data_IF_841955855716
#
_entry.id   IF_841955855716
#
_cell.length_a   1.000
_cell.length_b   1.000
_cell.length_c   1.000
_cell.angle_alpha   90.00
_cell.angle_beta   90.00
_cell.angle_gamma   90.00
#
_symmetry.space_group_name_H-M   'P 1'
#
loop_
_entity.id
_entity.type
_entity.pdbx_description
1 polymer ?
#
# COMPACT_ATOMS: atom_id res chain seq x y z
N UNK A 1 10.34 20.55 14.15
CA UNK A 1 10.90 19.44 12.51
C UNK A 1 11.35 20.71 12.01
N UNK A 2 12.66 20.70 11.65
CA UNK A 2 13.37 21.32 10.60
C UNK A 2 13.08 21.03 9.19
N UNK A 3 13.05 21.86 8.44
CA UNK A 3 13.13 22.19 7.28
C UNK A 3 14.69 20.67 6.56
N UNK A 4 15.78 21.19 7.65
CA UNK A 4 17.13 20.25 7.37
C UNK A 4 16.80 18.94 7.62
N UNK A 5 16.07 17.87 8.84
CA UNK A 5 15.30 16.74 8.88
C UNK A 5 14.83 16.09 7.64
N UNK A 6 14.04 16.53 7.13
CA UNK A 6 13.39 16.41 5.89
C UNK A 6 14.54 15.70 4.34
N UNK A 7 15.10 16.95 4.78
CA UNK A 7 16.61 16.95 3.52
C UNK A 7 17.44 15.47 3.92
N UNK A 8 17.62 15.34 5.16
CA UNK A 8 18.92 14.14 5.41
C UNK A 8 17.95 13.21 4.97
N UNK A 9 16.93 12.93 5.46
CA UNK A 9 15.87 11.77 5.02
C UNK A 9 16.14 11.42 3.48
N UNK A 10 15.92 12.55 2.80
CA UNK A 10 15.80 12.25 0.96
C UNK A 10 17.59 11.85 0.44
N UNK A 11 18.24 12.57 0.99
CA UNK A 11 19.51 12.43 0.64
C UNK A 11 20.41 10.95 0.59
N UNK A 12 19.99 10.58 2.10
CA UNK A 12 20.55 8.95 2.32
C UNK A 12 19.42 7.48 1.35
N UNK A 13 18.05 8.14 1.07
CA UNK A 13 17.53 7.35 0.31
C UNK A 13 17.77 7.68 -1.30
N UNK A 14 18.33 8.67 -1.67
CA UNK A 14 18.80 8.77 -3.01
C UNK A 14 20.55 7.86 -3.16
N UNK A 15 21.14 8.32 -2.09
CA UNK A 15 22.03 7.36 -1.74
C UNK A 15 22.27 6.17 -2.00
N UNK A 16 21.25 5.38 -1.50
CA UNK A 16 20.94 3.74 -1.69
C UNK A 16 20.62 3.29 -3.20
N UNK A 17 20.06 4.24 -4.03
CA UNK A 17 19.68 4.25 -5.20
C UNK A 17 20.70 4.34 -6.17
N UNK A 18 21.80 5.45 -5.84
CA UNK A 18 23.22 5.64 -6.29
C UNK A 18 24.05 4.49 -6.92
N UNK A 19 23.79 4.08 -5.30
CA UNK A 19 25.02 3.19 -4.75
C UNK A 19 24.39 1.52 -5.47
N UNK A 20 23.40 1.45 -5.70
CA UNK A 20 22.57 0.08 -6.94
C UNK A 20 23.59 0.51 -7.96
N UNK A 21 22.64 1.64 -8.83
CA UNK A 21 22.75 2.16 -10.10
C UNK A 21 24.60 2.22 -10.42
N UNK A 22 25.66 2.36 -9.38
CA UNK A 22 26.83 2.73 -9.53
C UNK A 22 27.56 1.01 -9.56
N UNK A 23 26.71 0.18 -8.62
CA UNK A 23 27.30 -1.20 -8.78
C UNK A 23 26.63 -2.17 -9.88
N UNK A 24 25.77 -1.66 -10.62
CA UNK A 24 24.70 -2.39 -11.52
C UNK A 24 24.37 -1.78 -12.71
N UNK A 25 24.49 -0.80 -12.93
CA UNK A 25 23.99 0.35 -13.90
C UNK A 25 22.42 0.34 -14.12
N UNK A 26 21.86 -0.26 -13.57
CA UNK A 26 20.46 -0.54 -13.77
C UNK A 26 19.29 -0.70 -12.31
N UNK A 27 18.08 -0.07 -12.19
CA UNK A 27 17.67 -0.78 -10.87
C UNK A 27 16.11 -1.12 -11.31
N UNK A 28 15.65 -2.42 -11.38
CA UNK A 28 14.76 -3.32 -11.98
C UNK A 28 13.86 -3.53 -10.51
N UNK A 29 14.17 -3.98 -9.91
CA UNK A 29 12.89 -3.83 -9.00
C UNK A 29 12.84 -3.67 -7.47
N UNK A 30 11.96 -2.48 -7.02
CA UNK A 30 12.16 -1.48 -5.53
C UNK A 30 11.15 -2.11 -4.78
N UNK A 31 11.66 -2.69 -3.83
CA UNK A 31 10.88 -3.39 -2.28
C UNK A 31 10.69 -2.32 -1.31
N UNK A 32 9.54 -1.73 -1.20
CA UNK A 32 9.50 -0.91 0.09
C UNK A 32 9.10 -1.61 1.18
N UNK A 33 9.66 -2.10 1.68
CA UNK A 33 9.04 -2.97 3.32
C UNK A 33 9.49 -2.73 4.58
N UNK A 34 10.27 -1.82 4.59
CA UNK A 34 10.85 -1.10 5.91
C UNK A 34 9.79 -0.70 6.31
N UNK A 35 9.54 -0.89 8.34
CA UNK A 35 8.56 -0.49 8.70
C UNK A 35 8.64 -0.67 10.47
N UNK A 36 7.65 0.43 11.15
CA UNK A 36 7.98 0.22 12.85
C UNK A 36 6.43 0.12 13.15
N UNK A 37 6.16 -0.40 14.44
CA UNK A 37 5.15 -0.34 15.13
C UNK A 37 5.22 0.73 16.44
N UNK A 38 4.13 1.84 16.69
CA UNK A 38 4.15 2.58 17.50
C UNK A 38 2.77 2.05 17.93
N UNK A 39 2.01 1.40 18.38
CA UNK A 39 0.60 0.84 18.61
C UNK A 39 0.06 1.38 20.04
N UNK A 40 -0.80 2.30 20.05
CA UNK A 40 -1.51 2.85 21.14
C UNK A 40 -2.67 2.97 20.54
N UNK A 41 -4.11 2.98 21.58
CA UNK A 41 -5.70 3.80 21.15
C UNK A 41 -5.14 4.97 20.88
N UNK A 42 -6.38 5.43 20.25
CA UNK A 42 -5.91 7.28 19.39
C UNK A 42 -6.04 7.75 20.61
N UNK A 43 -6.45 7.73 21.71
CA UNK A 43 -6.69 8.74 22.57
C UNK A 43 -5.60 8.77 23.57
N UNK A 44 -4.53 7.52 23.26
CA UNK A 44 -2.85 7.64 24.33
C UNK A 44 -1.91 7.85 22.95
N UNK A 45 -1.94 8.04 22.27
CA UNK A 45 -1.43 7.77 20.94
C UNK A 45 -1.02 9.48 20.59
N UNK A 46 0.65 9.34 20.76
CA UNK A 46 1.23 10.71 20.32
C UNK A 46 0.89 11.49 18.91
N UNK A 47 1.44 12.71 18.72
CA UNK A 47 1.40 12.66 17.39
C UNK A 47 2.71 12.67 16.93
N UNK A 48 3.83 12.18 17.37
CA UNK A 48 5.16 12.43 17.38
C UNK A 48 5.22 10.57 16.86
N UNK A 49 4.51 9.79 17.80
CA UNK A 49 4.06 7.92 17.18
C UNK A 49 3.51 7.74 15.94
N UNK A 50 2.43 8.86 15.79
CA UNK A 50 1.91 8.96 14.69
C UNK A 50 2.74 9.15 13.49
N UNK A 51 3.28 10.60 13.53
CA UNK A 51 4.10 10.74 12.29
C UNK A 51 5.68 10.02 12.12
N UNK A 52 6.01 9.35 13.53
CA UNK A 52 6.64 8.18 12.72
C UNK A 52 6.50 7.46 11.86
N UNK A 53 5.66 6.66 12.64
CA UNK A 53 4.91 5.66 11.38
C UNK A 53 4.63 5.90 10.11
N UNK A 54 3.98 7.40 9.69
CA UNK A 54 3.71 7.62 8.37
C UNK A 54 5.19 8.40 7.94
N UNK A 55 5.96 8.55 8.09
CA UNK A 55 7.10 8.88 8.01
C UNK A 55 7.84 7.73 7.02
N UNK A 56 8.25 6.85 7.98
CA UNK A 56 9.10 5.13 7.74
C UNK A 56 8.18 4.59 7.04
N UNK A 57 6.38 4.35 7.16
CA UNK A 57 6.05 3.51 6.15
C UNK A 57 5.69 3.83 4.49
N UNK A 58 4.97 5.48 4.79
CA UNK A 58 4.24 6.00 3.38
C UNK A 58 5.41 7.20 3.11
N UNK A 59 6.08 8.24 3.69
CA UNK A 59 6.77 8.96 2.87
C UNK A 59 8.36 8.29 2.52
N UNK A 60 8.76 7.38 3.83
CA UNK A 60 9.64 6.30 2.79
C UNK A 60 9.10 5.89 1.75
N UNK A 61 8.47 5.17 1.41
CA UNK A 61 7.89 4.38 0.40
C UNK A 61 7.92 5.30 -0.87
N UNK A 62 7.18 6.77 -0.55
CA UNK A 62 6.87 7.60 -1.67
C UNK A 62 8.33 7.98 -2.17
N UNK A 63 9.41 8.48 -1.04
CA UNK A 63 10.82 8.76 -1.40
C UNK A 63 11.52 7.48 -2.62
N UNK A 64 11.44 6.67 -1.55
CA UNK A 64 12.25 5.49 -2.52
C UNK A 64 11.77 5.26 -4.03
N UNK A 65 10.66 5.61 -3.94
CA UNK A 65 10.20 5.13 -5.41
C UNK A 65 10.39 6.57 -6.35
N UNK A 66 10.06 7.49 -5.99
CA UNK A 66 10.51 8.93 -6.40
C UNK A 66 11.75 8.86 -6.82
N UNK A 67 12.91 7.88 -5.74
CA UNK A 67 14.56 7.89 -6.13
C UNK A 67 15.16 7.05 -7.04
N UNK A 68 13.99 6.00 -7.26
CA UNK A 68 14.14 5.14 -8.62
C UNK A 68 13.37 5.09 -9.74
N UNK A 69 12.33 6.19 -10.20
CA UNK A 69 11.16 6.74 -11.02
C UNK A 69 11.66 6.77 -12.41
N UNK A 70 13.08 8.21 -12.36
CA UNK A 70 13.78 8.66 -13.63
C UNK A 70 14.24 7.80 -14.31
N UNK A 71 15.20 6.60 -13.70
CA UNK A 71 16.08 5.44 -13.77
C UNK A 71 15.15 4.56 -14.65
N UNK A 72 14.07 3.79 -13.71
CA UNK A 72 13.04 3.12 -14.29
C UNK A 72 12.18 3.16 -15.55
N UNK A 73 12.24 4.89 -15.40
CA UNK A 73 11.21 5.42 -17.13
C UNK A 73 12.63 5.32 -18.18
N UNK A 74 13.88 5.61 -18.09
CA UNK A 74 14.55 5.66 -18.90
C UNK A 74 15.08 4.36 -19.48
N UNK A 75 15.09 3.16 -18.66
CA UNK A 75 14.80 1.75 -18.27
C UNK A 75 14.12 1.34 -19.34
N UNK A 76 12.78 2.32 -19.42
CA UNK A 76 11.19 1.62 -19.88
C UNK A 76 11.09 0.10 -18.94
N UNK A 77 11.75 0.25 -18.20
CA UNK A 77 11.02 -1.08 -17.23
C UNK A 77 11.24 -0.97 -15.52
N UNK A 78 10.30 -1.12 -14.67
CA UNK A 78 10.40 -1.34 -13.07
C UNK A 78 9.32 -1.87 -12.53
N UNK A 79 9.25 -2.69 -11.55
CA UNK A 79 8.61 -3.46 -10.64
C UNK A 79 8.91 -2.48 -9.61
N UNK A 80 7.13 -1.97 -8.72
CA UNK A 80 7.63 -1.29 -7.44
C UNK A 80 6.54 -2.61 -6.72
N UNK A 81 7.13 -2.79 -5.53
CA UNK A 81 6.82 -3.70 -4.38
C UNK A 81 5.92 -2.58 -3.07
N UNK A 82 5.30 -2.50 -2.99
CA UNK A 82 4.35 -1.80 -1.56
C UNK A 82 4.15 -3.00 -0.46
N UNK A 83 4.67 -2.56 0.86
CA UNK A 83 4.11 -3.61 1.75
C UNK A 83 2.81 -3.25 2.20
N UNK A 84 1.51 -3.34 1.89
CA UNK A 84 0.89 -3.06 2.94
C UNK A 84 0.48 -3.86 4.01
N UNK A 85 -0.40 -4.01 4.42
CA UNK A 85 -1.22 -4.59 5.66
C UNK A 85 -2.78 -5.08 5.50
N UNK A 86 -3.03 -5.82 6.28
CA UNK A 86 -5.14 -6.75 7.18
C UNK A 86 -5.30 -5.38 7.56
N UNK A 87 -4.36 -4.51 8.59
CA UNK A 87 -4.44 -3.27 9.30
C UNK A 87 -4.84 -1.82 8.17
N UNK A 88 -4.01 -1.75 7.23
CA UNK A 88 -4.55 -0.95 6.26
C UNK A 88 -5.41 -1.01 5.55
N UNK A 89 -6.25 -2.23 5.23
CA UNK A 89 -7.43 -2.74 4.40
C UNK A 89 -8.78 -2.80 4.97
N UNK A 90 -8.53 -3.56 6.45
CA UNK A 90 -9.55 -3.42 7.19
C UNK A 90 -9.37 -2.57 8.45
N UNK A 91 -8.30 -1.65 9.07
CA UNK A 91 -8.44 -1.47 10.32
C UNK A 91 -8.21 -2.71 11.50
N UNK A 92 -7.67 -1.81 12.79
CA UNK A 92 -7.13 -3.08 13.61
C UNK A 92 -6.90 -1.61 15.10
N UNK A 93 -7.72 -2.07 16.02
CA UNK A 93 -7.71 -1.71 17.12
C UNK A 93 -6.29 -1.05 17.46
N UNK A 94 -5.74 0.38 18.02
CA UNK A 94 -4.30 0.64 18.43
C UNK A 94 -3.44 0.94 17.59
N UNK A 95 -4.24 0.74 16.05
CA UNK A 95 -2.80 1.09 14.75
C UNK A 95 -3.15 2.13 14.49
N UNK A 96 -3.84 3.24 14.36
CA UNK A 96 -4.37 4.48 13.49
C UNK A 96 -3.60 4.78 12.80
N UNK A 97 -2.01 5.19 13.08
CA UNK A 97 -0.91 5.17 12.05
C UNK A 97 -0.76 4.14 11.30
N UNK A 98 -0.69 3.08 12.00
CA UNK A 98 0.36 1.68 10.91
C UNK A 98 -1.72 1.84 9.93
N UNK A 99 -2.62 1.54 10.43
CA UNK A 99 -3.15 1.57 8.85
C UNK A 99 -3.83 2.55 7.91
N UNK A 100 -3.50 3.91 8.45
CA UNK A 100 -3.41 5.19 7.59
C UNK A 100 -2.55 5.41 6.92
N UNK A 101 -1.20 4.99 7.16
CA UNK A 101 0.13 4.56 6.19
C UNK A 101 -0.05 3.40 5.30
N UNK A 102 -0.62 2.43 6.01
CA UNK A 102 -0.37 1.18 4.90
C UNK A 102 -1.75 1.30 4.18
N UNK A 103 -2.82 2.09 4.20
CA UNK A 103 -3.64 2.54 2.90
C UNK A 103 -3.52 3.49 1.96
N UNK A 104 -2.83 4.18 3.01
CA UNK A 104 -1.43 4.90 1.95
C UNK A 104 -0.98 5.02 1.07
N UNK A 105 -0.09 3.55 1.20
CA UNK A 105 0.27 2.95 -0.09
C UNK A 105 0.22 2.37 -0.89
N UNK A 106 -1.51 2.16 -0.35
CA UNK A 106 -2.35 1.78 -1.52
C UNK A 106 -2.92 2.33 -2.96
N UNK A 107 -2.91 3.89 -2.04
CA UNK A 107 -3.05 4.84 -3.07
C UNK A 107 -2.39 5.21 -3.83
N UNK A 108 -0.97 5.42 -3.08
CA UNK A 108 0.04 5.57 -3.76
C UNK A 108 0.47 4.38 -5.11
N UNK A 109 0.07 3.60 -4.72
CA UNK A 109 -0.25 2.34 -5.49
C UNK A 109 -0.61 2.55 -6.96
N UNK A 110 -1.88 2.55 -6.46
CA UNK A 110 -3.11 3.36 -7.48
C UNK A 110 -3.04 3.94 -8.31
N UNK A 111 -1.96 5.39 -7.98
CA UNK A 111 -1.72 6.58 -8.50
C UNK A 111 -0.28 6.19 -10.04
N UNK A 112 0.39 5.22 -9.49
CA UNK A 112 2.12 5.27 -9.73
C UNK A 112 1.66 4.12 -10.62
N UNK A 113 0.86 3.39 -10.66
CA UNK A 113 0.24 1.65 -11.66
C UNK A 113 -0.22 2.83 -13.01
N UNK A 114 -0.94 3.96 -12.70
CA UNK A 114 -1.52 4.58 -13.71
C UNK A 114 0.08 5.27 -14.68
N UNK A 115 0.54 5.97 -14.10
CA UNK A 115 1.77 6.99 -14.48
C UNK A 115 2.63 5.99 -14.92
N UNK A 116 3.02 4.70 -14.54
CA UNK A 116 4.02 4.00 -15.21
C UNK A 116 3.77 3.32 -16.19
N UNK A 117 2.41 2.75 -16.67
CA UNK A 117 2.14 2.08 -17.10
C UNK A 117 2.75 2.31 -18.92
N UNK A 118 2.96 3.54 -19.37
CA UNK A 118 3.53 3.41 -20.80
C UNK A 118 5.34 3.30 -20.58
N UNK A 119 5.75 3.21 -19.40
CA UNK A 119 7.04 2.73 -19.50
C UNK A 119 7.34 1.52 -18.71
N UNK A 120 6.39 0.75 -19.13
CA UNK A 120 6.76 -1.03 -18.18
C UNK A 120 7.08 -0.93 -16.94
N UNK A 121 6.74 0.10 -15.97
CA UNK A 121 6.61 0.18 -14.58
C UNK A 121 5.65 0.02 -14.22
N UNK A 122 5.70 -0.84 -13.43
CA UNK A 122 4.72 -1.77 -12.73
C UNK A 122 4.42 -1.85 -10.98
N UNK A 123 3.50 -1.07 -10.44
CA UNK A 123 3.14 -1.41 -9.03
C UNK A 123 2.22 -1.86 -8.31
N UNK A 124 2.48 -2.79 -7.41
CA UNK A 124 1.97 -3.67 -6.81
C UNK A 124 1.78 -3.60 -5.19
N UNK A 125 0.68 -3.80 -4.42
CA UNK A 125 1.04 -4.35 -2.85
C UNK A 125 0.95 -5.48 -2.48
N UNK A 126 1.37 -6.13 -1.53
CA UNK A 126 1.29 -7.30 -0.58
C UNK A 126 0.46 -6.93 0.45
N UNK A 127 -0.33 -7.27 0.92
CA UNK A 127 -0.54 -7.66 2.56
C UNK A 127 -0.29 -8.96 3.13
N UNK A 128 1.03 -8.70 3.61
CA UNK A 128 1.60 -10.35 4.21
C UNK A 128 0.80 -10.33 5.85
N UNK A 129 0.86 -11.52 6.60
CA UNK A 129 0.78 -11.72 7.50
C UNK A 129 1.75 -13.24 7.62
N UNK A 130 3.25 -12.67 8.67
CA UNK A 130 4.08 -13.67 8.74
C UNK A 130 4.19 -13.21 9.90
N UNK A 131 5.06 -14.59 10.67
CA UNK A 131 5.27 -14.36 11.89
C UNK A 131 6.65 -13.72 12.15
N UNK A 132 6.79 -12.85 12.55
CA UNK A 132 8.37 -11.83 12.73
C UNK A 132 8.43 -11.13 14.34
N UNK A 133 9.51 -10.96 14.67
CA UNK A 133 9.81 -10.24 15.53
C UNK A 133 8.60 -9.14 15.81
N UNK A 134 7.65 -8.59 14.63
CA UNK A 134 6.61 -7.69 14.87
C UNK A 134 5.08 -7.73 15.06
N UNK A 135 5.29 -9.48 15.06
CA UNK A 135 4.41 -10.26 15.24
C UNK A 135 3.94 -10.99 16.58
N UNK A 136 5.41 -11.74 16.93
CA UNK A 136 5.62 -12.26 18.15
C UNK A 136 4.82 -12.67 19.33
N UNK A 137 4.42 -11.31 19.73
CA UNK A 137 3.28 -11.04 20.63
C UNK A 137 2.37 -10.56 20.85
N UNK A 138 1.67 -11.38 19.43
CA UNK A 138 0.44 -10.58 19.03
C UNK A 138 -0.59 -12.23 19.00
N UNK A 139 0.13 -13.23 18.47
CA UNK A 139 -0.53 -14.55 18.30
C UNK A 139 -0.06 -15.66 19.03
N UNK A 140 -0.59 -16.94 19.24
CA UNK A 140 -0.13 -17.76 19.74
C UNK A 140 0.77 -18.50 19.28
N UNK A 141 2.04 -19.37 19.51
CA UNK A 141 3.27 -20.15 19.16
C UNK A 141 2.52 -20.81 18.08
N UNK A 142 1.44 -21.65 18.30
CA UNK A 142 0.57 -23.00 17.18
C UNK A 142 0.53 -21.85 16.01
N UNK A 143 0.17 -20.53 16.21
CA UNK A 143 -0.56 -19.99 14.87
C UNK A 143 1.11 -19.59 14.19
N UNK A 144 1.93 -18.97 14.81
CA UNK A 144 3.53 -18.54 14.71
C UNK A 144 4.09 -19.23 13.95
N UNK A 145 3.95 -21.05 14.39
CA UNK A 145 4.63 -21.62 13.48
C UNK A 145 4.08 -22.47 12.28
N UNK A 146 2.75 -21.64 12.24
CA UNK A 146 1.93 -21.89 10.41
C UNK A 146 2.54 -20.63 9.48
N UNK A 147 3.44 -19.50 10.25
CA UNK A 147 2.88 -18.33 9.34
C UNK A 147 4.45 -17.78 9.14
N UNK A 148 5.37 -18.69 8.61
CA UNK A 148 6.58 -18.32 8.43
C UNK A 148 7.03 -17.74 7.32
N UNK A 149 7.85 -16.06 7.54
CA UNK A 149 7.86 -15.26 6.55
C UNK A 149 8.56 -15.74 4.78
N UNK A 150 8.98 -17.55 4.99
CA UNK A 150 9.31 -17.78 4.00
C UNK A 150 7.86 -18.09 2.78
N UNK A 151 6.89 -18.78 3.42
CA UNK A 151 5.44 -18.51 3.03
C UNK A 151 4.43 -17.56 2.19
N UNK A 152 5.63 -16.03 2.20
CA UNK A 152 5.26 -14.70 1.47
C UNK A 152 6.02 -14.81 0.55
N UNK A 153 7.36 -15.13 0.46
CA UNK A 153 8.41 -14.74 -0.65
C UNK A 153 7.79 -15.31 -2.00
N UNK A 154 6.57 -16.43 -2.26
CA UNK A 154 6.72 -16.55 -3.45
C UNK A 154 5.19 -15.67 -4.34
N UNK A 155 4.48 -15.18 -3.48
CA UNK A 155 4.31 -13.81 -3.35
C UNK A 155 4.63 -12.56 -4.15
N UNK A 156 5.38 -12.24 -3.52
CA UNK A 156 6.54 -10.97 -3.21
C UNK A 156 7.09 -11.01 -4.77
N UNK A 157 7.16 -12.56 -4.91
CA UNK A 157 8.40 -12.46 -6.05
C UNK A 157 7.63 -12.64 -7.49
N UNK A 158 6.60 -13.57 -7.25
CA UNK A 158 5.53 -13.30 -8.44
C UNK A 158 5.31 -11.69 -9.09
N UNK A 159 4.78 -11.39 -7.46
CA UNK A 159 4.41 -9.41 -7.82
C UNK A 159 5.63 -8.84 -8.33
N UNK A 160 7.09 -8.90 -8.38
CA UNK A 160 8.17 -8.17 -9.06
C UNK A 160 8.96 -8.87 -10.50
N UNK A 161 8.19 -10.09 -10.93
CA UNK A 161 9.05 -11.03 -11.82
C UNK A 161 8.25 -9.96 -13.36
N UNK A 162 9.00 -10.57 -14.18
CA UNK A 162 8.62 -10.04 -15.60
C UNK A 162 6.86 -10.28 -16.08
N UNK A 163 6.50 -11.15 -15.49
CA UNK A 163 4.94 -11.15 -15.46
C UNK A 163 3.74 -10.84 -14.43
N UNK A 164 4.76 -9.94 -13.62
CA UNK A 164 3.72 -9.35 -12.74
C UNK A 164 2.66 -8.45 -13.29
N UNK A 165 1.73 -8.76 -12.52
CA UNK A 165 0.43 -8.09 -12.96
C UNK A 165 0.44 -6.24 -12.40
N UNK A 166 -0.33 -5.25 -12.68
CA UNK A 166 0.27 -3.88 -12.18
C UNK A 166 -1.00 -3.69 -11.60
N UNK A 167 -1.47 -2.90 -10.20
CA UNK A 167 -2.08 -2.57 -9.62
C UNK A 167 -2.72 -3.71 -9.11
N UNK A 168 -1.99 -4.75 -8.64
CA UNK A 168 -2.75 -5.64 -7.37
C UNK A 168 -2.70 -5.25 -5.85
N UNK A 169 -3.53 -5.89 -5.02
CA UNK A 169 -3.48 -6.10 -3.77
C UNK A 169 -3.76 -7.57 -3.57
N UNK A 170 -2.21 -7.98 -3.55
CA UNK A 170 -2.14 -9.43 -3.11
C UNK A 170 -1.97 -10.01 -1.62
N UNK A 171 -2.97 -10.75 -0.58
CA UNK A 171 -2.81 -10.89 0.41
C UNK A 171 -2.10 -12.18 0.41
N UNK A 172 -0.92 -12.73 1.34
CA UNK A 172 -0.03 -13.94 1.79
C UNK A 172 -0.47 -14.16 2.91
N UNK A 173 -0.83 -15.36 3.41
CA UNK A 173 -1.19 -15.75 5.03
C UNK A 173 -0.61 -17.07 4.75
N UNK A 174 0.67 -17.69 5.41
CA UNK A 174 0.52 -18.96 5.96
C UNK A 174 -0.15 -19.96 4.86
N UNK A 175 0.48 -20.05 3.29
CA UNK A 175 0.74 -20.58 2.29
C UNK A 175 -0.49 -20.20 1.38
N UNK A 176 -1.53 -19.18 2.31
CA UNK A 176 -3.05 -18.88 1.03
C UNK A 176 -2.65 -17.14 0.19
N UNK A 177 -2.85 -17.47 -0.56
CA UNK A 177 -3.11 -16.37 -1.46
C UNK A 177 -4.24 -15.67 -1.76
N UNK A 178 -4.56 -14.50 -1.52
CA UNK A 178 -5.98 -13.74 -2.19
C UNK A 178 -6.02 -11.96 -2.66
N UNK A 179 -6.88 -12.22 -3.26
CA UNK A 179 -7.12 -10.74 -3.69
C UNK A 179 -7.65 -9.81 -3.05
N UNK A 180 -7.65 -8.68 -2.67
CA UNK A 180 -8.00 -7.61 -1.90
C UNK A 180 -8.28 -6.38 -3.47
N UNK A 181 -9.18 -6.02 -3.22
CA UNK A 181 -9.68 -4.85 -4.22
C UNK A 181 -10.60 -3.83 -3.46
N UNK A 182 -10.78 -2.11 -4.38
CA UNK A 182 -11.48 -1.48 -4.16
C UNK A 182 -12.82 -1.83 -4.86
N UNK A 183 -14.54 -1.40 -4.89
CA UNK A 183 -14.98 -1.99 -5.29
C UNK A 183 -15.97 -0.92 -5.01
N UNK A 184 -17.26 -0.19 -6.03
CA UNK A 184 -18.27 0.03 -6.48
C UNK A 184 -19.12 -0.25 -6.66
N UNK A 185 -20.92 -0.55 -5.88
CA UNK A 185 -22.09 -0.50 -6.82
C UNK A 185 -22.21 1.01 -7.53
N UNK A 186 -23.49 -0.13 -8.38
CA UNK A 186 -23.88 1.21 -9.43
C UNK A 186 -24.30 2.75 -8.28
N UNK A 187 -24.48 2.48 -7.30
CA UNK A 187 -25.46 3.88 -6.56
C UNK A 187 -27.09 3.68 -7.18
N UNK A 188 -27.28 5.14 -6.47
CA UNK A 188 -28.68 5.33 -6.32
C UNK A 188 -28.41 6.97 -6.85
N UNK A 189 -29.54 7.67 -7.90
CA UNK A 189 -29.48 8.66 -8.36
C UNK A 189 -30.66 9.15 -7.74
N UNK A 190 -30.51 10.23 -6.79
CA UNK A 190 -31.71 11.20 -5.88
C UNK A 190 -31.95 12.10 -6.84
N UNK A 191 -30.78 12.80 -7.82
CA UNK A 191 -30.80 14.07 -8.21
C UNK A 191 -30.17 14.86 -7.59
N UNK A 192 -30.01 16.40 -8.71
CA UNK A 192 -29.29 17.16 -7.72
C UNK A 192 -29.68 18.08 -6.52
N UNK A 193 -31.03 17.88 -6.31
CA UNK A 193 -32.02 18.36 -5.13
C UNK A 193 -32.08 17.43 -3.86
N UNK A 194 -31.63 16.41 -3.82
CA UNK A 194 -31.57 15.58 -3.23
C UNK A 194 -31.08 16.44 -1.42
N UNK A 195 -32.00 15.49 -1.13
CA UNK A 195 -31.88 16.12 0.75
C UNK A 195 -31.13 14.86 1.63
N UNK A 196 -31.23 15.50 2.68
CA UNK A 196 -30.54 13.95 3.76
C UNK A 196 -31.58 13.16 3.65
N UNK A 197 -32.84 13.72 4.11
CA UNK A 197 -34.08 12.68 4.26
C UNK A 197 -34.06 11.28 2.89
N UNK A 198 -33.80 12.05 2.18
CA UNK A 198 -33.88 11.42 0.53
C UNK A 198 -32.55 10.64 0.58
N UNK A 199 -31.74 10.76 1.27
CA UNK A 199 -30.46 9.75 1.26
C UNK A 199 -30.71 8.90 3.09
N UNK A 200 -31.41 9.43 3.64
CA UNK A 200 -31.70 8.36 4.73
C UNK A 200 -32.63 7.63 4.61
N UNK A 201 -34.02 7.70 3.34
CA UNK A 201 -35.25 6.83 2.82
C UNK A 201 -34.10 5.75 2.09
N UNK A 202 -33.47 6.12 1.05
CA UNK A 202 -33.05 5.24 0.39
C UNK A 202 -31.62 4.53 0.62
N UNK A 203 -31.16 4.32 1.89
CA UNK A 203 -29.84 3.97 2.60
C UNK A 203 -29.46 2.59 1.63
N UNK A 204 -30.48 1.76 1.98
CA UNK A 204 -30.48 0.37 2.00
C UNK A 204 -30.02 0.50 0.02
N UNK A 205 -30.83 0.92 -0.54
CA UNK A 205 -30.33 0.58 -2.05
C UNK A 205 -28.97 1.35 -2.60
N UNK A 206 -28.51 2.13 -1.60
CA UNK A 206 -27.32 2.79 -1.69
C UNK A 206 -25.93 1.76 -1.23
N UNK A 207 -26.38 1.48 -0.29
CA UNK A 207 -25.47 0.34 0.14
C UNK A 207 -25.21 -1.09 -0.22
N UNK A 208 -26.50 -1.53 -1.54
CA UNK A 208 -26.53 -2.65 -1.69
C UNK A 208 -25.37 -3.61 -2.69
N UNK A 209 -24.97 -4.70 -2.16
CA UNK A 209 -23.58 -4.82 -2.99
C UNK A 209 -24.09 -5.87 -3.93
N UNK A 210 -25.24 -5.93 -4.32
CA UNK A 210 -25.48 -7.38 -5.22
C UNK A 210 -24.56 -6.85 -6.51
N UNK A 211 -24.36 -5.79 -7.16
CA UNK A 211 -23.62 -5.52 -8.63
C UNK A 211 -21.78 -4.87 -8.18
N UNK A 212 -21.26 -5.12 -7.20
CA UNK A 212 -20.63 -4.55 -6.99
C UNK A 212 -19.03 -5.10 -8.57
N UNK A 213 -18.62 -3.90 -8.47
CA UNK A 213 -17.82 -3.66 -9.85
C UNK A 213 -16.31 -3.65 -9.44
N UNK A 214 -14.79 -3.85 -9.60
CA UNK A 214 -13.97 -3.49 -9.61
C UNK A 214 -14.03 -1.58 -9.81
N UNK A 215 -13.38 -1.02 -9.11
CA UNK A 215 -13.16 0.17 -9.88
C UNK A 215 -11.24 0.06 -10.44
N UNK A 216 -10.98 0.54 -11.31
CA UNK A 216 -9.94 1.13 -12.19
C UNK A 216 -9.13 2.74 -11.51
N UNK A 217 -9.20 3.20 -12.62
CA UNK A 217 -8.94 4.68 -13.10
C UNK A 217 -10.23 5.39 -13.40
N UNK A 218 -10.14 6.27 -12.05
CA UNK A 218 -11.46 7.20 -12.13
C UNK A 218 -11.64 8.32 -13.52
N UNK A 219 -12.50 7.90 -14.11
CA UNK A 219 -13.33 8.51 -15.36
C UNK A 219 -14.30 9.88 -14.85
N UNK A 220 -13.62 10.76 -14.72
CA UNK A 220 -14.31 12.12 -14.60
C UNK A 220 -14.70 12.80 -15.96
N UNK A 221 -15.57 12.12 -16.94
CA UNK A 221 -16.07 12.37 -17.94
C UNK A 221 -17.54 11.87 -17.78
N UNK A 222 -17.67 11.47 -16.91
CA UNK A 222 -19.67 10.67 -16.56
C UNK A 222 -20.32 11.68 -15.72
N UNK A 223 -20.01 13.16 -15.83
CA UNK A 223 -21.25 13.62 -15.01
C UNK A 223 -21.65 14.84 -16.18
#
# INVERSE_FOLDING_TARGET
DSPMSRGLGDVYKRQMVDDAVNAWGRVDVLINNAGILRDKSFSKMTLDDFDMVINVHLLGAAYCSHAVWPIMREQNYGRILMTTSPTGLYGNFGQTNYGAAKLGQVGLMNSLKIEGAKNNIYTNTIAPVAATRMTENLMSEEVLDKLGPELVTPAALFLVSESAPNGVILQAQGGNFSLAGIFENAGVNLGVEATVDDIAENYEAIVDMADLKPRGMLQLNAM
#
